data_IF_491486764414
#
_entry.id   IF_491486764414
#
_cell.length_a   1.000
_cell.length_b   1.000
_cell.length_c   1.000
_cell.angle_alpha   90.00
_cell.angle_beta   90.00
_cell.angle_gamma   90.00
#
_symmetry.space_group_name_H-M   'P 1'
#
loop_
_entity.id
_entity.type
_entity.pdbx_description
1 polymer ?
#
# COMPACT_ATOMS: atom_id res chain seq x y z
N UNK A 1 10.53 -4.82 12.34
CA UNK A 1 9.94 -3.45 11.34
C UNK A 1 9.98 -4.48 9.58
N UNK A 2 11.13 -4.92 9.60
CA UNK A 2 11.69 -5.22 8.54
C UNK A 2 10.74 -6.73 7.94
N UNK A 3 10.50 -7.39 9.04
CA UNK A 3 9.64 -8.71 8.89
C UNK A 3 8.47 -8.38 8.36
N UNK A 4 7.67 -7.29 9.17
CA UNK A 4 5.84 -7.01 8.46
C UNK A 4 6.33 -6.46 6.96
N UNK A 5 7.00 -5.44 6.72
CA UNK A 5 7.01 -5.33 5.24
C UNK A 5 7.40 -6.36 4.08
N UNK A 6 8.36 -7.34 4.64
CA UNK A 6 8.14 -8.24 3.75
C UNK A 6 7.19 -9.38 3.76
N UNK A 7 6.87 -9.07 4.77
CA UNK A 7 5.13 -10.26 5.07
C UNK A 7 4.34 -9.70 4.38
N UNK A 8 3.72 -8.50 4.12
CA UNK A 8 2.79 -7.36 3.57
C UNK A 8 2.96 -7.97 1.96
N UNK A 9 4.64 -7.61 1.60
CA UNK A 9 4.60 -7.94 0.30
C UNK A 9 4.68 -9.50 -0.19
N UNK A 10 5.08 -10.08 0.31
CA UNK A 10 5.09 -11.67 0.19
C UNK A 10 3.49 -12.03 0.15
N UNK A 11 2.35 -11.59 1.17
CA UNK A 11 1.29 -11.51 0.64
C UNK A 11 0.21 -10.69 -0.44
N UNK A 12 0.92 -9.71 -0.81
CA UNK A 12 0.52 -8.90 -1.93
C UNK A 12 0.63 -9.34 -3.27
N UNK A 13 1.95 -10.05 -3.06
CA UNK A 13 2.64 -10.99 -4.44
C UNK A 13 1.81 -11.81 -4.68
N UNK A 14 1.46 -12.90 -3.46
CA UNK A 14 0.50 -13.90 -4.13
C UNK A 14 -0.56 -13.75 -3.99
N UNK A 15 -1.83 -12.94 -3.69
CA UNK A 15 -2.98 -11.83 -3.91
C UNK A 15 -2.52 -11.88 -5.24
N UNK A 16 -1.64 -10.65 -6.11
CA UNK A 16 -1.25 -10.35 -7.30
C UNK A 16 -1.38 -11.17 -8.25
N UNK A 17 -0.01 -12.13 -7.67
CA UNK A 17 -0.65 -13.43 -8.78
C UNK A 17 -1.94 -14.42 -9.21
N UNK A 18 -2.05 -14.84 -8.16
CA UNK A 18 -3.51 -15.32 -7.81
C UNK A 18 -4.46 -14.48 -8.95
N UNK A 19 -4.70 -13.05 -8.87
CA UNK A 19 -5.58 -12.41 -9.71
C UNK A 19 -4.79 -12.61 -10.64
N UNK A 20 -3.87 -12.71 -11.29
CA UNK A 20 -3.36 -12.70 -12.93
C UNK A 20 -3.61 -13.87 -13.29
N UNK A 21 -3.44 -14.64 -12.70
CA UNK A 21 -3.97 -16.54 -13.11
C UNK A 21 -5.66 -16.54 -13.61
N UNK A 22 -6.70 -15.61 -12.45
CA UNK A 22 -7.81 -15.71 -12.50
C UNK A 22 -8.06 -14.63 -13.71
N UNK A 23 -7.47 -13.62 -13.90
CA UNK A 23 -7.82 -12.79 -15.40
C UNK A 23 -7.60 -13.00 -16.82
N UNK A 24 -5.91 -14.21 -16.82
CA UNK A 24 -5.53 -14.73 -17.19
C UNK A 24 -6.57 -15.92 -18.27
N UNK A 25 -7.37 -16.66 -16.78
CA UNK A 25 -8.05 -17.52 -17.04
C UNK A 25 -9.50 -17.39 -17.70
N UNK A 26 -10.09 -16.23 -17.18
CA UNK A 26 -11.37 -15.06 -17.88
C UNK A 26 -10.91 -14.89 -19.11
N UNK A 27 -9.87 -14.49 -19.87
CA UNK A 27 -9.53 -13.59 -20.71
C UNK A 27 -9.72 -12.15 -20.47
N UNK A 28 -10.07 -12.16 -19.34
CA UNK A 28 -9.95 -10.92 -18.82
C UNK A 28 -8.92 -9.63 -18.70
N UNK A 29 -8.94 -8.02 -19.45
CA UNK A 29 -8.33 -7.39 -19.81
C UNK A 29 -8.71 -6.36 -18.53
N UNK A 30 -9.59 -6.53 -17.71
CA UNK A 30 -10.56 -5.01 -17.40
C UNK A 30 -9.17 -4.87 -16.25
N UNK A 31 -8.47 -5.28 -15.64
CA UNK A 31 -8.05 -5.22 -14.07
C UNK A 31 -6.26 -4.77 -14.60
N UNK A 32 -5.72 -4.82 -15.88
CA UNK A 32 -5.05 -4.89 -16.56
C UNK A 32 -5.03 -3.04 -16.59
N UNK A 33 -6.10 -2.72 -17.95
CA UNK A 33 -6.86 -1.18 -18.29
C UNK A 33 -6.80 -0.86 -16.60
N UNK A 34 -7.57 -0.87 -16.28
CA UNK A 34 -7.83 -0.60 -14.99
C UNK A 34 -7.03 0.13 -14.17
N UNK A 35 -6.25 -0.84 -13.61
CA UNK A 35 -4.54 -0.76 -13.11
C UNK A 35 -3.38 0.38 -13.83
N UNK A 36 -3.46 0.17 -14.91
CA UNK A 36 -2.21 0.96 -15.98
C UNK A 36 -2.77 2.24 -16.42
N UNK A 37 -4.33 2.29 -16.39
CA UNK A 37 -4.87 4.00 -16.44
C UNK A 37 -4.60 4.94 -15.14
N UNK A 38 -5.27 3.78 -13.76
CA UNK A 38 -5.73 4.92 -12.81
C UNK A 38 -4.75 4.60 -11.41
N UNK A 39 -3.66 3.35 -11.83
CA UNK A 39 -3.02 3.26 -9.95
C UNK A 39 -2.26 3.88 -9.64
N UNK A 40 -1.35 4.80 -10.48
CA UNK A 40 -0.79 6.30 -9.63
C UNK A 40 -1.41 6.98 -9.01
N UNK A 41 -2.79 7.57 -9.57
CA UNK A 41 -3.53 8.51 -9.57
C UNK A 41 -4.06 7.66 -8.05
N UNK A 42 -4.52 6.13 -7.96
CA UNK A 42 -5.22 5.57 -6.70
C UNK A 42 -3.98 5.41 -5.79
N UNK A 43 -2.69 5.96 -6.22
CA UNK A 43 -1.92 5.67 -5.34
C UNK A 43 -1.81 7.06 -4.24
N UNK A 44 -1.90 8.34 -4.91
CA UNK A 44 -1.74 9.35 -4.79
C UNK A 44 -3.01 9.54 -3.68
N UNK A 45 -3.92 8.89 -4.11
CA UNK A 45 -5.53 9.67 -3.04
C UNK A 45 -5.55 8.44 -1.87
N UNK A 46 -4.69 7.38 -2.02
CA UNK A 46 -4.47 6.55 -0.98
C UNK A 46 -3.27 7.30 0.61
N UNK A 47 -2.22 8.09 -0.52
CA UNK A 47 -1.32 8.67 0.27
C UNK A 47 -1.79 10.28 1.38
N UNK A 48 -2.88 10.39 0.39
CA UNK A 48 -3.94 11.67 1.04
C UNK A 48 -4.36 11.23 2.28
N UNK A 49 -5.50 10.05 1.93
CA UNK A 49 -5.90 9.62 2.77
C UNK A 49 -5.42 9.14 4.19
N UNK A 50 -4.16 8.42 4.07
CA UNK A 50 -3.25 7.86 5.02
C UNK A 50 -2.64 9.03 5.88
N UNK A 51 -2.56 10.33 4.82
CA UNK A 51 -1.75 11.19 5.59
C UNK A 51 -3.17 12.07 6.63
N UNK A 52 -3.79 12.00 5.96
CA UNK A 52 -5.08 12.46 7.00
C UNK A 52 -5.43 12.12 8.07
N UNK A 53 -5.63 10.88 7.59
CA UNK A 53 -5.96 9.60 9.49
C UNK A 53 -5.08 9.84 9.79
N UNK A 54 -3.51 10.04 9.57
CA UNK A 54 -2.83 9.93 10.74
C UNK A 54 -2.02 11.13 11.25
N UNK A 55 -2.63 12.04 10.59
CA UNK A 55 -2.61 13.95 11.39
C UNK A 55 -4.03 13.73 12.29
N UNK A 56 -5.10 12.72 12.25
CA UNK A 56 -6.18 12.81 13.26
C UNK A 56 -5.70 11.86 14.47
N UNK A 57 -5.26 10.67 13.99
CA UNK A 57 -4.72 10.05 15.56
C UNK A 57 -3.38 10.67 16.26
N UNK A 58 -2.12 11.41 15.25
CA UNK A 58 -1.43 12.31 16.42
C UNK A 58 -1.46 12.90 17.01
N UNK A 59 -2.81 13.48 16.97
CA UNK A 59 -3.60 14.45 17.56
C UNK A 59 -4.20 14.06 18.83
N UNK A 60 -4.97 13.43 18.87
CA UNK A 60 -5.30 12.09 19.86
C UNK A 60 -4.42 11.56 20.76
N UNK A 61 -3.29 11.01 19.74
CA UNK A 61 -1.99 10.51 21.11
C UNK A 61 -1.56 11.75 21.61
N UNK A 62 -1.66 12.88 20.99
CA UNK A 62 -0.93 14.14 21.74
C UNK A 62 -1.98 14.35 22.75
N UNK A 63 -3.25 14.38 22.72
CA UNK A 63 -4.02 14.84 23.87
C UNK A 63 -3.90 14.06 25.20
N UNK A 64 -3.81 12.49 24.68
CA UNK A 64 -3.63 11.74 25.13
C UNK A 64 -2.31 11.62 26.02
N UNK A 65 -1.51 12.16 25.65
CA UNK A 65 0.00 12.20 26.04
C UNK A 65 0.41 13.55 27.47
N UNK A 66 -0.80 14.50 26.64
CA UNK A 66 -0.63 15.52 28.12
C UNK A 66 -2.08 15.44 29.02
N UNK A 67 -3.01 14.47 28.78
CA UNK A 67 -3.84 14.15 30.35
C UNK A 67 -3.67 13.04 30.80
N UNK A 68 -2.66 11.98 30.66
CA UNK A 68 -2.68 10.78 30.93
C UNK A 68 -0.92 10.15 31.97
N UNK A 69 0.02 11.23 30.45
CA UNK A 69 1.74 11.24 30.57
C UNK A 69 1.95 9.56 30.26
N UNK A 70 3.12 9.35 29.50
CA UNK A 70 3.89 8.27 29.11
C UNK A 70 3.85 8.49 27.26
N UNK A 71 4.71 9.45 27.16
CA UNK A 71 4.89 9.74 25.80
C UNK A 71 5.87 8.08 24.94
N UNK A 72 6.39 7.70 25.58
CA UNK A 72 7.13 6.21 25.51
C UNK A 72 6.56 5.38 24.90
N UNK A 73 4.95 5.33 25.56
CA UNK A 73 3.98 4.18 24.83
C UNK A 73 3.59 4.14 23.42
N UNK A 74 3.81 5.78 23.27
CA UNK A 74 3.14 6.05 21.56
C UNK A 74 4.32 5.75 20.56
N UNK A 75 6.00 5.87 21.20
CA UNK A 75 6.69 5.91 20.25
C UNK A 75 6.79 4.75 19.00
N UNK A 76 6.45 3.86 19.52
CA UNK A 76 6.30 2.70 18.65
C UNK A 76 5.30 2.90 17.57
N UNK A 77 3.81 3.28 17.84
CA UNK A 77 3.01 3.88 17.05
C UNK A 77 3.53 4.82 16.33
N UNK A 78 4.01 5.71 16.38
CA UNK A 78 4.66 7.07 15.71
C UNK A 78 5.33 6.69 14.73
N UNK A 79 6.26 5.83 15.19
CA UNK A 79 7.16 4.71 14.31
C UNK A 79 6.69 4.39 13.32
N UNK A 80 5.71 3.54 13.27
CA UNK A 80 4.88 2.61 12.80
C UNK A 80 4.49 3.50 11.55
N UNK A 81 3.55 4.65 11.91
CA UNK A 81 2.85 5.38 11.37
C UNK A 81 3.83 6.06 10.43
N UNK A 82 5.40 6.89 10.61
CA UNK A 82 6.15 7.56 9.18
C UNK A 82 6.65 5.90 8.59
N UNK A 83 6.76 5.27 9.03
CA UNK A 83 6.90 3.79 8.20
C UNK A 83 5.57 3.73 6.83
N UNK A 84 4.72 3.29 7.35
CA UNK A 84 3.30 3.69 6.53
C UNK A 84 3.37 5.01 5.25
N UNK A 85 4.05 5.63 5.57
CA UNK A 85 4.08 6.73 4.53
C UNK A 85 5.04 6.50 3.66
N UNK A 86 6.54 6.02 4.02
CA UNK A 86 7.43 5.81 3.77
C UNK A 86 7.35 4.52 2.61
N UNK A 87 6.37 3.53 2.33
CA UNK A 87 5.81 2.19 2.02
C UNK A 87 5.02 2.90 0.93
N UNK A 88 4.13 3.99 1.14
CA UNK A 88 3.22 5.00 -0.17
C UNK A 88 4.25 5.18 -0.85
N UNK A 89 5.08 5.74 -0.29
CA UNK A 89 6.07 6.98 -1.22
C UNK A 89 6.63 6.07 -2.66
N UNK A 90 7.44 4.72 -1.62
CA UNK A 90 7.64 3.83 -2.20
C UNK A 90 7.22 3.35 -3.91
N UNK A 91 5.80 2.61 -3.42
CA UNK A 91 4.88 2.28 -3.71
C UNK A 91 4.62 2.95 -5.24
N UNK A 92 3.95 4.00 -5.19
CA UNK A 92 3.94 5.36 -6.04
C UNK A 92 5.01 5.12 -7.04
N UNK A 93 6.44 5.20 -6.35
CA UNK A 93 7.35 5.49 -7.29
C UNK A 93 8.33 4.01 -7.95
N UNK A 94 7.61 3.14 -7.40
CA UNK A 94 7.63 1.84 -8.15
C UNK A 94 6.78 0.95 -9.36
N UNK A 95 5.62 1.70 -8.92
CA UNK A 95 4.69 1.94 -9.67
C UNK A 95 4.67 2.71 -11.15
N UNK A 96 5.48 3.68 -11.05
CA UNK A 96 5.86 4.42 -12.25
C UNK A 96 7.15 4.21 -12.77
N UNK A 97 8.23 3.75 -12.03
CA UNK A 97 8.78 2.79 -12.80
C UNK A 97 8.44 1.33 -13.75
N UNK A 98 7.67 1.27 -12.88
CA UNK A 98 6.76 -0.45 -13.75
C UNK A 98 6.33 0.38 -15.14
N UNK A 99 5.65 1.06 -14.83
CA UNK A 99 4.57 1.32 -15.96
C UNK A 99 5.52 1.95 -17.13
N UNK A 100 6.86 2.83 -16.73
CA UNK A 100 7.74 3.01 -17.44
C UNK A 100 8.45 1.87 -18.96
N UNK A 101 8.72 0.88 -17.37
CA UNK A 101 9.65 -0.33 -18.06
C UNK A 101 8.27 -1.01 -19.22
N UNK A 102 7.34 -0.95 -18.61
CA UNK A 102 6.21 -2.02 -19.53
C UNK A 102 5.61 -1.35 -20.67
N UNK A 103 5.68 0.02 -20.33
CA UNK A 103 5.20 1.14 -21.90
C UNK A 103 6.74 0.67 -23.25
N UNK A 104 7.94 -0.19 -22.62
CA UNK A 104 8.98 -0.21 -23.40
C UNK A 104 8.70 -1.50 -24.65
N UNK A 105 8.79 -1.19 -25.71
CA UNK A 105 9.03 -2.15 -26.80
C UNK A 105 9.80 -3.00 -26.31
N UNK A 106 10.85 -3.30 -25.70
CA UNK A 106 11.78 -3.90 -25.71
C UNK A 106 10.97 -5.38 -24.49
N UNK A 107 10.35 -5.19 -23.86
CA UNK A 107 9.53 -6.34 -23.16
C UNK A 107 8.47 -7.16 -23.97
N UNK A 108 7.74 -6.94 -24.87
CA UNK A 108 7.39 -7.59 -25.75
C UNK A 108 8.34 -8.97 -25.86
N UNK A 109 9.70 -8.64 -25.73
CA UNK A 109 10.65 -9.84 -26.89
C UNK A 109 10.87 -10.47 -25.58
N UNK A 110 10.65 -10.48 -24.43
CA UNK A 110 10.49 -11.15 -23.23
C UNK A 110 9.59 -12.21 -22.79
N UNK A 111 9.27 -13.89 -22.74
CA UNK A 111 9.01 -14.52 -22.33
C UNK A 111 8.16 -14.16 -21.30
N UNK A 112 6.90 -14.43 -20.82
CA UNK A 112 6.12 -14.36 -19.42
C UNK A 112 6.80 -12.17 -19.05
N UNK A 113 7.59 -12.10 -19.71
CA UNK A 113 7.71 -10.32 -18.81
C UNK A 113 6.29 -9.79 -18.88
N UNK A 114 5.39 -9.73 -19.59
CA UNK A 114 3.93 -9.22 -19.31
C UNK A 114 2.81 -9.77 -18.46
N UNK A 115 3.81 -11.41 -17.97
CA UNK A 115 2.82 -11.91 -16.63
C UNK A 115 3.21 -10.91 -15.50
N UNK A 116 4.33 -11.13 -15.90
CA UNK A 116 5.38 -10.50 -14.29
C UNK A 116 4.94 -9.11 -13.90
N UNK A 117 4.89 -8.20 -15.20
CA UNK A 117 4.54 -6.92 -14.90
C UNK A 117 2.95 -7.23 -14.74
N UNK A 118 2.25 -7.36 -15.07
CA UNK A 118 0.64 -7.43 -14.82
C UNK A 118 0.89 -8.09 -13.38
N UNK A 119 1.43 -9.08 -12.56
CA UNK A 119 1.34 -9.01 -11.01
C UNK A 119 1.46 -8.24 -10.16
N UNK A 120 3.21 -7.82 -10.56
CA UNK A 120 3.85 -6.76 -10.04
C UNK A 120 2.55 -5.63 -9.89
N UNK A 121 2.10 -5.14 -11.03
CA UNK A 121 1.05 -3.66 -10.47
C UNK A 121 -0.36 -4.21 -9.82
N UNK A 122 -0.75 -5.47 -9.99
CA UNK A 122 -1.64 -6.06 -8.51
C UNK A 122 -1.16 -5.79 -7.68
N UNK A 123 -0.02 -6.45 -7.20
CA UNK A 123 0.63 -6.36 -6.09
C UNK A 123 0.80 -5.26 -5.75
N UNK A 124 1.37 -4.09 -6.31
CA UNK A 124 1.49 -2.89 -5.75
C UNK A 124 -0.08 -2.13 -5.55
N UNK A 125 -0.91 -2.44 -6.11
CA UNK A 125 -1.99 -1.90 -6.07
C UNK A 125 -3.14 -2.50 -4.22
N UNK A 126 -2.39 -4.04 -4.59
CA UNK A 126 -2.96 -4.55 -3.17
C UNK A 126 -2.26 -4.86 -1.89
N UNK A 127 -0.29 -4.16 -1.80
CA UNK A 127 0.16 -3.68 -1.28
C UNK A 127 -0.16 -2.12 -0.44
N UNK A 128 -0.98 -1.18 -1.57
CA UNK A 128 -1.64 0.12 -1.15
C UNK A 128 -2.80 -0.08 -0.01
N UNK A 129 -3.39 -0.93 -0.33
CA UNK A 129 -4.77 -1.33 0.00
C UNK A 129 -4.35 -1.94 1.52
N UNK A 130 -3.59 -3.07 1.56
CA UNK A 130 -3.05 -3.58 3.30
C UNK A 130 -2.47 -2.05 3.94
N UNK A 131 -1.39 -1.53 3.81
CA UNK A 131 -1.46 -0.65 4.42
C UNK A 131 -2.47 0.89 4.33
N UNK A 132 -3.02 0.57 4.06
CA UNK A 132 -4.75 1.64 4.08
C UNK A 132 -5.24 0.78 5.51
N UNK A 133 -5.44 -0.44 4.92
CA UNK A 133 -6.19 -1.23 5.84
C UNK A 133 -6.07 -1.36 7.62
N UNK A 134 -4.30 -1.31 8.01
CA UNK A 134 -3.61 -1.29 8.61
C UNK A 134 -3.52 0.18 9.24
N UNK A 135 -3.44 1.12 8.67
CA UNK A 135 -3.93 2.60 9.00
C UNK A 135 -5.23 2.71 10.10
N UNK A 136 -6.15 2.09 9.18
CA UNK A 136 -7.22 2.51 9.66
C UNK A 136 -7.86 1.77 10.98
N UNK A 137 -7.42 0.36 11.17
CA UNK A 137 -7.60 -0.28 12.04
C UNK A 137 -6.68 0.24 13.25
N UNK A 138 -5.68 0.79 12.87
CA UNK A 138 -5.06 1.42 13.99
C UNK A 138 -5.39 2.88 14.63
N UNK A 139 -6.16 3.78 13.81
CA UNK A 139 -7.29 4.96 14.17
C UNK A 139 -8.49 3.87 14.98
N UNK A 140 -8.89 2.97 14.34
CA UNK A 140 -10.19 2.64 15.06
C UNK A 140 -9.49 2.22 16.55
N UNK A 141 -8.64 1.52 16.85
CA UNK A 141 -8.25 0.92 18.23
C UNK A 141 -7.75 2.60 19.24
N UNK A 142 -7.53 3.25 18.71
CA UNK A 142 -7.08 4.95 19.18
C UNK A 142 -8.69 5.48 19.75
N UNK A 143 -9.34 5.40 18.93
CA UNK A 143 -10.88 6.07 19.04
C UNK A 143 -11.17 5.26 20.03
N UNK A 144 -11.11 3.73 20.06
CA UNK A 144 -12.21 3.05 20.85
C UNK A 144 -11.30 2.82 22.49
N UNK A 145 -10.02 3.48 22.66
CA UNK A 145 -9.48 3.62 23.76
C UNK A 145 -10.01 4.72 24.68
N UNK A 146 -11.03 5.85 24.01
CA UNK A 146 -11.65 6.89 24.66
C UNK A 146 -12.66 6.31 25.14
N UNK A 147 -13.26 4.61 25.30
CA UNK A 147 -14.31 4.55 25.84
C UNK A 147 -14.77 3.57 26.74
#
# INVERSE_FOLDING_TARGET
MTSHVIKTALIALGIGFIAELINSWFGSEFLHKFLTQNLVTILIALLAINATTMGIVLTKVRDMIDSSGGVACFKNTREQMLLSIKEQIALIVIAVVLFSIKDSYRIYAIENATLLLNVLSISVFTYSLLVLYDTAKSVLIIIDFDS
#
